data_IF_936236771456
#
_entry.id   IF_936236771456
#
_cell.length_a   1.000
_cell.length_b   1.000
_cell.length_c   1.000
_cell.angle_alpha   90.00
_cell.angle_beta   90.00
_cell.angle_gamma   90.00
#
_symmetry.space_group_name_H-M   'P 1'
#
loop_
_entity.id
_entity.type
_entity.pdbx_description
1 polymer ?
#
# COMPACT_ATOMS: atom_id res chain seq x y z
N UNK A 1 -31.06 9.18 3.74
CA UNK A 1 -30.08 7.85 4.23
C UNK A 1 -29.06 8.06 3.64
N UNK A 2 -27.61 8.35 3.73
CA UNK A 2 -26.26 8.00 3.41
C UNK A 2 -25.58 7.12 3.52
N UNK A 3 -25.41 6.18 2.57
CA UNK A 3 -24.86 4.60 3.03
C UNK A 3 -23.44 4.76 2.33
N UNK A 4 -22.52 4.95 3.79
CA UNK A 4 -20.96 4.78 3.34
C UNK A 4 -20.75 3.01 3.12
N UNK A 5 -20.67 3.30 1.80
CA UNK A 5 -20.11 1.89 1.52
C UNK A 5 -18.47 1.81 1.69
N UNK A 6 -17.88 1.14 2.44
CA UNK A 6 -16.34 0.93 2.53
C UNK A 6 -16.37 -1.02 1.50
N UNK A 7 -15.03 -0.74 0.89
CA UNK A 7 -14.67 -2.01 0.26
C UNK A 7 -13.09 -1.70 0.08
N UNK A 8 -13.04 -2.81 -0.28
CA UNK A 8 -11.24 -3.23 -0.56
C UNK A 8 -11.15 -3.07 -2.38
N UNK A 9 -10.84 -1.63 -2.31
CA UNK A 9 -10.69 -0.94 -3.89
C UNK A 9 -9.13 -1.09 -4.11
N UNK A 10 -8.69 -1.32 -5.39
CA UNK A 10 -7.49 -1.29 -5.54
C UNK A 10 -6.81 -0.98 -7.05
N UNK A 11 -5.90 -0.59 -7.82
CA UNK A 11 -6.04 -0.53 -8.93
C UNK A 11 -4.16 -1.08 -9.28
N UNK A 12 -4.47 -1.49 -10.49
CA UNK A 12 -3.10 -2.29 -10.62
C UNK A 12 -2.13 -0.89 -11.14
N UNK A 13 -0.70 -0.79 -11.08
CA UNK A 13 0.59 0.25 -11.50
C UNK A 13 0.30 0.15 -13.35
N UNK A 14 0.68 1.53 -13.62
CA UNK A 14 0.71 2.04 -14.95
C UNK A 14 -0.48 1.64 -16.12
N UNK A 15 -1.75 1.24 -15.24
CA UNK A 15 -2.99 1.02 -16.24
C UNK A 15 -3.89 1.74 -16.20
N UNK A 16 -4.00 1.99 -17.49
CA UNK A 16 -5.40 2.66 -17.96
C UNK A 16 -6.55 1.67 -17.63
N UNK A 17 -7.53 2.40 -16.54
CA UNK A 17 -9.00 2.32 -16.19
C UNK A 17 -9.48 3.32 -16.73
N UNK A 18 -11.17 2.85 -17.93
CA UNK A 18 -12.35 3.77 -17.82
C UNK A 18 -13.35 3.38 -17.61
N UNK A 19 -13.78 4.88 -16.68
CA UNK A 19 -14.93 4.36 -15.90
C UNK A 19 -16.08 4.55 -16.31
N UNK A 20 -17.20 4.68 -16.39
CA UNK A 20 -18.50 5.03 -16.65
C UNK A 20 -19.28 5.22 -15.51
N UNK A 21 -19.87 6.42 -15.31
CA UNK A 21 -20.59 7.03 -13.85
C UNK A 21 -21.59 7.52 -14.86
N UNK A 22 -22.99 6.42 -14.68
CA UNK A 22 -24.30 6.62 -15.13
C UNK A 22 -25.02 7.57 -14.30
N UNK A 23 -25.45 8.51 -13.87
CA UNK A 23 -26.29 8.97 -12.43
C UNK A 23 -27.94 8.99 -13.24
N UNK A 24 -28.35 8.38 -12.18
CA UNK A 24 -29.54 7.90 -12.15
C UNK A 24 -30.78 8.88 -11.22
N UNK A 25 -31.57 9.60 -11.82
CA UNK A 25 -32.82 10.30 -11.13
C UNK A 25 -34.24 9.89 -11.19
N UNK A 26 -34.63 10.40 -10.44
CA UNK A 26 -36.25 10.03 -9.75
C UNK A 26 -36.74 11.10 -11.03
N UNK A 27 -37.49 10.54 -11.19
CA UNK A 27 -39.37 11.18 -11.90
C UNK A 27 -39.93 12.11 -11.24
N UNK A 28 -40.18 13.08 -11.64
CA UNK A 28 -40.86 14.58 -10.89
C UNK A 28 -42.18 13.82 -10.01
N UNK A 29 -43.07 12.74 -10.25
CA UNK A 29 -43.56 12.18 -9.25
C UNK A 29 -43.13 11.24 -8.03
N UNK A 30 -42.14 10.98 -8.27
CA UNK A 30 -41.15 10.58 -6.74
C UNK A 30 -41.40 9.25 -7.07
N UNK A 31 -41.58 8.36 -7.98
CA UNK A 31 -41.56 7.59 -8.19
C UNK A 31 -39.93 6.53 -8.25
N UNK A 32 -39.73 6.10 -6.91
CA UNK A 32 -37.96 5.55 -6.96
C UNK A 32 -37.79 4.17 -8.02
N UNK A 33 -39.05 3.20 -8.54
CA UNK A 33 -39.04 1.98 -8.99
C UNK A 33 -38.79 2.51 -10.43
N UNK A 34 -39.20 3.69 -11.00
CA UNK A 34 -38.73 4.19 -12.48
C UNK A 34 -37.92 5.27 -12.58
N UNK A 35 -36.42 4.38 -12.23
CA UNK A 35 -35.35 5.30 -12.47
C UNK A 35 -34.84 6.69 -13.90
N UNK A 36 -34.82 7.34 -14.18
CA UNK A 36 -33.90 7.32 -15.53
C UNK A 36 -32.43 7.57 -15.42
N UNK A 37 -31.93 7.15 -16.65
CA UNK A 37 -30.39 7.50 -16.91
C UNK A 37 -30.59 8.59 -16.98
N UNK A 38 -29.55 9.98 -16.79
CA UNK A 38 -28.95 10.93 -16.96
C UNK A 38 -27.87 10.88 -18.28
N UNK A 39 -27.29 11.55 -18.80
CA UNK A 39 -26.26 11.20 -19.61
C UNK A 39 -24.51 10.92 -18.80
N UNK A 40 -24.51 9.75 -19.15
CA UNK A 40 -23.04 9.10 -18.88
C UNK A 40 -21.70 10.16 -18.66
N UNK A 41 -21.42 10.03 -17.65
CA UNK A 41 -19.81 11.01 -17.59
C UNK A 41 -18.67 9.52 -17.45
N UNK A 42 -18.25 9.90 -18.49
CA UNK A 42 -17.20 9.08 -18.89
C UNK A 42 -15.23 9.54 -18.56
N UNK A 43 -14.83 8.52 -17.19
CA UNK A 43 -13.68 9.19 -16.95
C UNK A 43 -12.49 8.47 -17.19
N UNK A 44 -11.62 8.96 -17.59
CA UNK A 44 -10.15 7.40 -18.05
C UNK A 44 -9.32 7.95 -16.73
N UNK A 45 -8.59 6.48 -16.10
CA UNK A 45 -7.44 7.42 -14.81
C UNK A 45 -6.62 6.14 -15.90
N UNK A 46 -5.36 7.17 -15.89
CA UNK A 46 -3.79 6.47 -15.51
C UNK A 46 -3.43 6.30 -14.20
N UNK A 47 -3.44 5.20 -13.64
CA UNK A 47 -2.76 5.09 -12.41
C UNK A 47 -0.82 5.34 -12.64
N UNK A 48 -0.46 5.55 -11.72
CA UNK A 48 1.23 6.31 -11.19
C UNK A 48 1.86 4.90 -11.82
N UNK A 49 3.19 5.50 -12.56
CA UNK A 49 4.29 4.27 -12.93
C UNK A 49 4.83 3.64 -11.12
N UNK A 50 5.47 2.42 -11.24
CA UNK A 50 6.34 1.91 -9.79
C UNK A 50 7.09 3.25 -9.70
N UNK A 51 8.02 3.52 -10.85
CA UNK A 51 9.16 4.59 -10.99
C UNK A 51 9.31 5.49 -12.11
N UNK A 52 9.51 6.76 -11.28
CA UNK A 52 9.42 8.22 -12.87
C UNK A 52 10.50 8.40 -12.79
N UNK A 53 11.73 7.51 -12.11
CA UNK A 53 13.18 7.87 -12.17
C UNK A 53 13.37 8.39 -11.19
N UNK A 54 12.81 9.69 -10.76
CA UNK A 54 13.48 10.30 -9.61
C UNK A 54 12.91 10.29 -7.84
N UNK A 55 11.15 10.17 -7.89
CA UNK A 55 10.65 9.99 -6.81
C UNK A 55 10.16 9.02 -6.91
N UNK A 56 9.67 7.78 -5.88
CA UNK A 56 9.00 7.05 -5.89
C UNK A 56 7.78 7.37 -4.74
N UNK A 57 6.61 7.17 -4.50
CA UNK A 57 5.56 7.32 -3.51
C UNK A 57 5.23 5.63 -3.14
N UNK A 58 5.51 4.83 -2.14
CA UNK A 58 5.44 3.69 -2.10
C UNK A 58 4.25 3.55 -0.73
N UNK A 59 2.91 3.62 -1.09
CA UNK A 59 2.33 2.80 0.46
C UNK A 59 1.81 1.46 0.62
N UNK A 60 2.22 1.11 1.62
CA UNK A 60 2.03 -0.41 2.40
C UNK A 60 -0.33 -0.69 2.18
N UNK A 61 -0.55 -1.78 1.91
CA UNK A 61 -1.60 -2.06 2.07
C UNK A 61 -2.18 -1.62 3.43
N UNK A 62 -2.56 -1.04 3.81
CA UNK A 62 -3.08 -0.30 4.97
C UNK A 62 -4.59 -1.46 5.65
N UNK A 63 -4.09 -2.49 5.42
CA UNK A 63 -5.61 -3.55 5.61
C UNK A 63 -5.09 -5.19 6.00
N UNK A 64 -4.36 -5.36 7.09
CA UNK A 64 -4.49 -6.44 7.83
C UNK A 64 -5.65 -7.03 8.04
N UNK A 65 -6.93 -6.60 8.74
CA UNK A 65 -7.95 -6.50 9.02
C UNK A 65 -8.93 -6.76 7.80
N UNK A 66 -8.19 -6.78 6.25
CA UNK A 66 -9.27 -6.69 4.92
C UNK A 66 -10.00 -7.79 4.56
N UNK A 67 -10.98 -7.83 4.18
CA UNK A 67 -11.64 -9.37 3.75
C UNK A 67 -10.77 -9.79 2.60
N UNK A 68 -9.59 -8.62 1.85
CA UNK A 68 -9.02 -9.12 0.98
C UNK A 68 -8.14 -10.25 1.15
N UNK A 69 -7.20 -9.70 2.65
CA UNK A 69 -6.86 -10.54 3.37
C UNK A 69 -6.35 -11.63 3.49
N UNK A 70 -8.13 -11.81 3.96
CA UNK A 70 -8.51 -12.99 4.61
C UNK A 70 -8.85 -14.08 2.99
N UNK A 71 -9.68 -13.26 2.26
CA UNK A 71 -9.70 -14.22 1.02
C UNK A 71 -8.27 -15.06 0.38
N UNK A 72 -7.53 -14.27 0.57
CA UNK A 72 -5.74 -14.27 0.05
C UNK A 72 -5.28 -15.58 1.01
N UNK A 73 -5.25 -15.25 2.27
CA UNK A 73 -4.63 -16.00 2.86
C UNK A 73 -5.33 -16.59 4.62
N UNK A 74 -6.97 -16.22 4.73
CA UNK A 74 -7.19 -17.24 5.35
C UNK A 74 -7.75 -18.12 5.48
N UNK A 75 -7.27 -19.29 4.76
CA UNK A 75 -7.75 -20.40 4.23
C UNK A 75 -7.13 -21.51 5.69
N UNK A 76 -7.84 -20.99 7.21
CA UNK A 76 -8.10 -22.00 8.11
C UNK A 76 -6.77 -22.43 8.99
N UNK A 77 -6.27 -21.51 9.19
CA UNK A 77 -5.44 -20.85 10.55
C UNK A 77 -4.54 -19.99 10.86
N UNK A 78 -5.43 -19.18 12.04
CA UNK A 78 -4.61 -18.17 12.35
C UNK A 78 -3.23 -19.07 13.25
N UNK A 79 -2.55 -17.97 12.86
CA UNK A 79 -0.89 -17.86 13.44
C UNK A 79 -0.87 -18.08 14.87
N UNK A 80 -0.37 -19.40 15.27
CA UNK A 80 -0.01 -18.84 16.94
C UNK A 80 1.28 -17.85 16.74
N UNK A 81 1.22 -17.41 18.26
CA UNK A 81 2.15 -15.59 18.49
C UNK A 81 3.50 -16.10 18.03
N UNK A 82 3.95 -17.13 18.08
CA UNK A 82 5.95 -17.49 17.47
C UNK A 82 5.46 -17.76 16.18
N UNK A 83 4.83 -17.82 15.70
CA UNK A 83 4.35 -18.14 13.76
C UNK A 83 4.63 -16.89 13.66
N UNK A 84 3.67 -16.03 14.28
CA UNK A 84 2.76 -14.75 14.24
C UNK A 84 4.42 -13.71 13.89
N UNK A 85 5.49 -13.87 15.15
CA UNK A 85 6.80 -13.04 15.46
C UNK A 85 7.83 -13.53 14.28
N UNK A 86 7.45 -14.79 13.91
CA UNK A 86 8.72 -15.49 13.41
C UNK A 86 8.60 -15.06 11.54
N UNK A 87 7.20 -14.65 11.24
CA UNK A 87 6.66 -14.22 9.62
C UNK A 87 6.48 -12.99 9.79
N UNK A 88 6.58 -11.97 10.52
CA UNK A 88 6.43 -10.68 10.88
C UNK A 88 8.02 -9.75 10.67
N UNK A 89 8.87 -11.01 11.09
CA UNK A 89 10.23 -10.43 10.46
C UNK A 89 10.79 -10.76 9.59
N UNK A 90 10.17 -12.24 8.82
CA UNK A 90 10.36 -12.77 7.29
C UNK A 90 9.90 -11.82 6.28
N UNK A 91 11.24 -10.99 5.50
CA UNK A 91 11.02 -10.10 4.53
C UNK A 91 10.25 -10.87 3.38
N UNK A 92 10.83 -11.78 3.29
CA UNK A 92 10.42 -13.29 2.04
C UNK A 92 9.04 -13.82 2.02
N UNK A 93 8.37 -13.78 3.19
CA UNK A 93 6.95 -14.21 3.87
C UNK A 93 6.18 -13.56 2.58
N UNK A 94 5.25 -14.65 1.98
CA UNK A 94 4.12 -14.21 1.04
C UNK A 94 3.36 -12.99 1.56
N UNK A 95 2.71 -13.24 2.80
CA UNK A 95 1.93 -12.21 3.73
C UNK A 95 2.82 -10.41 3.71
N UNK A 96 4.01 -10.66 4.52
CA UNK A 96 4.99 -9.58 4.41
C UNK A 96 4.79 -9.34 3.02
N UNK A 97 5.32 -9.49 1.91
CA UNK A 97 5.21 -8.77 0.36
C UNK A 97 4.05 -8.43 0.10
N UNK A 98 3.48 -9.03 0.58
CA UNK A 98 1.81 -8.60 -0.21
C UNK A 98 1.50 -7.36 0.65
N UNK A 99 1.32 -7.39 1.90
CA UNK A 99 0.95 -5.79 2.94
C UNK A 99 1.78 -4.81 2.43
N UNK A 100 3.17 -5.42 2.21
CA UNK A 100 4.64 -4.28 1.98
C UNK A 100 4.27 -3.20 0.78
N UNK A 101 3.65 -4.19 -0.73
CA UNK A 101 3.39 -3.96 -1.66
C UNK A 101 4.82 -2.93 -2.48
N UNK A 102 5.93 -3.14 -1.86
CA UNK A 102 7.28 -2.77 -2.57
C UNK A 102 7.33 -1.77 -1.45
N UNK A 103 6.71 -1.08 -0.53
CA UNK A 103 7.95 -0.43 0.66
C UNK A 103 8.66 -0.99 0.87
N UNK A 104 8.77 -2.06 1.27
CA UNK A 104 10.17 -2.52 1.90
C UNK A 104 11.38 -2.89 1.21
N UNK A 105 10.86 -3.49 -0.01
CA UNK A 105 11.96 -3.36 -0.97
C UNK A 105 12.05 -1.82 -1.71
N UNK A 106 11.55 -0.98 -1.40
CA UNK A 106 12.02 -0.04 -1.63
C UNK A 106 12.76 0.89 -0.55
N UNK A 107 12.40 0.84 0.87
CA UNK A 107 13.02 1.59 1.81
C UNK A 107 14.39 1.08 1.92
N UNK A 108 14.95 -0.47 1.80
CA UNK A 108 15.83 -1.28 1.55
C UNK A 108 16.78 -1.08 0.34
N UNK A 109 16.19 -0.74 -0.58
CA UNK A 109 17.13 -0.12 -1.66
C UNK A 109 17.61 1.25 -1.66
N UNK A 110 16.64 2.37 -1.12
CA UNK A 110 16.82 3.90 -0.49
C UNK A 110 17.80 3.73 0.58
N UNK A 111 17.60 2.84 1.55
CA UNK A 111 18.93 2.72 2.04
C UNK A 111 20.14 2.42 2.23
N UNK A 112 20.31 1.23 1.03
CA UNK A 112 21.19 0.76 0.63
C UNK A 112 22.03 1.70 -0.83
N UNK A 113 21.55 2.58 -0.62
CA UNK A 113 22.33 4.21 -1.63
C UNK A 113 23.14 4.68 -0.46
N UNK A 114 23.12 4.30 0.47
CA UNK A 114 24.02 5.02 0.98
C UNK A 114 24.78 4.52 1.52
N UNK A 115 26.08 4.68 0.99
CA UNK A 115 27.60 3.57 0.94
C UNK A 115 28.40 4.04 1.94
N UNK A 116 28.81 5.72 2.37
CA UNK A 116 30.06 5.65 2.79
C UNK A 116 29.07 7.63 3.55
N UNK A 117 30.32 7.72 4.33
CA UNK A 117 30.16 9.23 4.97
C UNK A 117 29.67 10.72 4.04
N UNK A 118 29.71 10.34 2.93
CA UNK A 118 29.08 11.27 1.76
C UNK A 118 28.02 11.20 1.86
N UNK A 119 26.94 10.30 2.39
CA UNK A 119 26.04 9.85 2.74
C UNK A 119 25.09 10.54 3.69
N UNK A 120 23.87 10.95 4.15
CA UNK A 120 23.34 10.84 5.33
C UNK A 120 21.41 10.84 5.16
N UNK A 121 21.76 9.97 6.19
CA UNK A 121 20.07 9.35 6.31
C UNK A 121 19.58 9.88 7.34
N UNK A 122 18.15 10.47 7.10
CA UNK A 122 17.46 11.35 7.54
C UNK A 122 15.92 10.65 7.67
N UNK A 123 15.40 10.79 9.07
CA UNK A 123 14.16 9.12 9.07
C UNK A 123 13.74 10.09 10.51
N UNK A 124 12.42 9.64 10.44
CA UNK A 124 11.38 10.17 11.27
C UNK A 124 10.43 8.81 11.70
N UNK A 125 10.33 8.67 12.88
CA UNK A 125 10.09 7.60 13.17
C UNK A 125 9.18 7.82 14.39
N UNK A 126 7.61 7.36 14.17
CA UNK A 126 7.05 7.12 15.44
C UNK A 126 7.21 5.65 16.20
N UNK A 127 7.54 4.70 15.73
CA UNK A 127 7.88 3.54 16.61
C UNK A 127 8.74 3.11 15.27
N UNK A 128 9.99 2.04 15.60
CA UNK A 128 11.04 1.45 14.95
C UNK A 128 11.54 0.15 15.79
N UNK A 129 10.62 -1.08 15.10
CA UNK A 129 10.73 -2.48 15.48
C UNK A 129 11.28 -3.56 14.60
N UNK A 130 10.62 -2.81 13.68
CA UNK A 130 10.83 -4.15 12.22
C UNK A 130 12.18 -4.25 12.06
N UNK A 131 12.62 -5.45 12.37
CA UNK A 131 14.30 -5.90 12.34
C UNK A 131 14.97 -5.91 11.06
N UNK A 132 14.61 -6.23 9.81
CA UNK A 132 15.18 -5.61 8.75
C UNK A 132 15.27 -4.56 8.24
N UNK A 133 14.55 -3.78 8.38
CA UNK A 133 14.76 -1.99 8.47
C UNK A 133 15.83 -1.69 9.54
N UNK A 134 15.83 -2.22 10.86
CA UNK A 134 16.81 -1.65 11.76
C UNK A 134 18.38 -2.11 11.33
N UNK A 135 18.49 -3.90 10.56
CA UNK A 135 19.56 -4.17 10.47
C UNK A 135 20.09 -3.45 8.98
N UNK A 136 19.41 -2.71 8.10
CA UNK A 136 20.10 -2.01 7.01
C UNK A 136 20.41 -0.84 7.62
N UNK A 137 19.61 0.23 8.61
CA UNK A 137 19.93 1.38 9.02
C UNK A 137 21.34 0.93 10.51
N UNK A 138 21.35 0.15 10.89
CA UNK A 138 22.99 -0.34 11.42
C UNK A 138 23.95 -0.96 10.90
N UNK A 139 23.73 -1.32 9.07
CA UNK A 139 24.88 -1.75 8.50
C UNK A 139 25.44 -0.15 7.89
N UNK A 140 24.03 0.16 7.72
CA UNK A 140 24.28 1.57 6.92
C UNK A 140 25.73 2.34 8.07
N UNK A 141 25.24 2.46 9.27
CA UNK A 141 25.78 3.11 10.15
C UNK A 141 27.25 2.91 10.37
N UNK A 142 27.39 1.35 10.34
CA UNK A 142 28.81 0.56 10.33
C UNK A 142 29.83 0.99 8.74
N UNK A 143 29.23 1.66 7.64
CA UNK A 143 30.03 2.18 6.77
C UNK A 143 30.25 3.60 6.87
N UNK A 144 29.82 3.86 8.13
CA UNK A 144 30.39 5.70 8.50
C UNK A 144 29.47 6.25 7.97
N UNK A 145 27.59 6.31 7.18
CA UNK A 145 26.99 6.65 6.99
C UNK A 145 26.56 7.88 7.52
N UNK A 146 26.93 9.15 7.66
CA UNK A 146 25.99 10.33 8.72
C UNK A 146 24.77 10.06 9.32
N UNK A 147 24.32 10.03 10.62
CA UNK A 147 22.97 10.28 10.96
C UNK A 147 22.59 11.60 11.10
N UNK A 148 21.66 11.97 11.06
CA UNK A 148 20.70 13.15 11.15
C UNK A 148 21.03 13.78 12.67
N UNK A 149 21.29 14.88 12.53
CA UNK A 149 21.74 15.55 14.37
C UNK A 149 20.57 16.28 14.68
#
# INVERSE_FOLDING_TARGET
MQDFKWGHYWAELDTEYHYVIRPMFRPANGDSSNLRAGTDIEITVRTESKDDGTHSILFNRGAIISQAYAEKFEQGSLLTQQELADELNDPEAEPTKWISRGLLEGALSFIAQARDSRFSLHCGFYELTYLPILQALADAAARDVRRAG
#
